data_IF_848181935290
#
_entry.id   IF_848181935290
#
_cell.length_a   1.000
_cell.length_b   1.000
_cell.length_c   1.000
_cell.angle_alpha   90.00
_cell.angle_beta   90.00
_cell.angle_gamma   90.00
#
_symmetry.space_group_name_H-M   'P 1'
#
loop_
_entity.id
_entity.type
_entity.pdbx_description
1 polymer ?
#
# COMPACT_ATOMS: atom_id res chain seq x y z
N UNK A 1 0.30 -0.48 1.34
CA UNK A 1 -0.37 0.92 1.75
C UNK A 1 -0.57 1.10 0.10
N UNK A 2 -1.99 1.17 -0.12
CA UNK A 2 -2.78 1.49 -0.99
C UNK A 2 -3.97 2.88 -0.63
N UNK A 3 -4.21 3.67 -1.83
CA UNK A 3 -5.24 4.72 -1.65
C UNK A 3 -6.40 4.07 -1.10
N UNK A 4 -6.96 4.69 -0.22
CA UNK A 4 -8.68 3.81 -0.15
C UNK A 4 -9.50 4.01 -1.84
N UNK A 5 -10.71 2.82 -1.43
CA UNK A 5 -11.15 3.08 -3.37
C UNK A 5 -11.93 4.12 -3.65
N UNK A 6 -12.23 4.85 -2.80
CA UNK A 6 -13.52 6.06 -2.91
C UNK A 6 -11.83 7.37 -3.40
N UNK A 7 -10.68 7.12 -3.18
CA UNK A 7 -10.02 8.35 -3.25
C UNK A 7 -9.78 7.87 -5.10
N UNK A 8 -9.86 8.72 -5.94
CA UNK A 8 -8.74 8.98 -7.14
C UNK A 8 -7.47 8.52 -7.47
N UNK A 9 -7.29 7.81 -8.48
CA UNK A 9 -6.16 7.23 -8.73
C UNK A 9 -5.82 7.59 -10.15
N UNK A 10 -5.36 8.67 -10.26
CA UNK A 10 -5.30 9.21 -11.96
C UNK A 10 -4.07 8.76 -12.70
N UNK A 11 -2.66 7.94 -11.87
CA UNK A 11 -1.64 7.21 -12.21
C UNK A 11 -1.93 5.42 -13.09
N UNK A 12 -2.90 5.62 -11.55
CA UNK A 12 -3.73 4.07 -11.93
C UNK A 12 -4.68 3.97 -13.43
N UNK A 13 -5.01 4.88 -13.50
CA UNK A 13 -6.10 5.19 -14.86
C UNK A 13 -5.21 5.17 -16.06
N UNK A 14 -4.61 6.38 -15.60
CA UNK A 14 -3.73 5.95 -16.79
C UNK A 14 -2.49 5.16 -17.27
N UNK A 15 -1.93 4.34 -16.33
CA UNK A 15 -1.16 2.56 -16.52
C UNK A 15 -2.25 1.81 -16.90
N UNK A 16 -3.93 1.57 -16.52
CA UNK A 16 -4.53 0.92 -17.26
C UNK A 16 -4.85 0.55 -18.75
N UNK A 17 -4.84 1.72 -19.07
CA UNK A 17 -5.18 2.62 -20.47
C UNK A 17 -3.94 1.99 -21.05
N UNK A 18 -3.15 2.45 -20.82
CA UNK A 18 -1.79 1.67 -21.59
C UNK A 18 -1.33 0.34 -21.35
N UNK A 19 -1.92 -0.04 -20.79
CA UNK A 19 -1.80 -1.61 -20.68
C UNK A 19 -2.76 -2.10 -21.19
N UNK A 20 -3.86 -1.71 -21.92
CA UNK A 20 -4.89 -2.03 -22.52
C UNK A 20 -4.97 -1.61 -23.92
N UNK A 21 -4.03 -0.69 -24.32
CA UNK A 21 -3.22 -0.17 -25.39
C UNK A 21 -2.23 -0.97 -26.35
N UNK A 22 -1.71 -2.02 -25.42
CA UNK A 22 -0.68 -2.84 -25.59
C UNK A 22 -1.44 -4.29 -25.75
N UNK A 23 -2.54 -4.15 -25.75
CA UNK A 23 -3.41 -5.67 -26.02
C UNK A 23 -3.64 -6.69 -24.29
N UNK A 24 -3.12 -5.72 -23.72
CA UNK A 24 -3.60 -6.51 -22.16
C UNK A 24 -4.73 -6.63 -21.31
N UNK A 25 -5.68 -7.34 -20.86
CA UNK A 25 -7.29 -7.31 -20.32
C UNK A 25 -6.84 -7.23 -19.10
N UNK A 26 -7.05 -5.45 -18.54
CA UNK A 26 -6.39 -5.16 -17.32
C UNK A 26 -7.62 -4.66 -17.34
N UNK A 27 -8.11 -4.53 -15.98
CA UNK A 27 -9.83 -3.87 -15.38
C UNK A 27 -9.43 -2.77 -14.30
N UNK A 28 -8.40 -2.81 -14.04
CA UNK A 28 -8.17 -1.67 -12.66
C UNK A 28 -6.52 -1.85 -12.76
N UNK A 29 -5.73 -1.14 -12.44
CA UNK A 29 -4.52 -0.48 -12.22
C UNK A 29 -4.58 -0.09 -10.89
N UNK A 30 -3.99 0.07 -9.75
CA UNK A 30 -4.32 1.14 -8.29
C UNK A 30 -2.45 0.76 -8.02
N UNK A 31 -2.16 2.27 -7.85
CA UNK A 31 -0.82 2.89 -7.08
C UNK A 31 -0.45 2.76 -5.51
N UNK A 32 0.46 1.90 -5.19
CA UNK A 32 0.75 1.84 -3.87
C UNK A 32 1.95 2.29 -3.61
N UNK A 33 2.34 2.22 -2.05
CA UNK A 33 3.11 2.26 -1.07
C UNK A 33 3.75 1.16 -0.51
N UNK A 34 5.16 0.87 -0.81
CA UNK A 34 5.68 -0.18 -0.23
C UNK A 34 6.46 0.08 0.95
N UNK A 35 6.59 -0.04 2.32
CA UNK A 35 7.68 0.35 3.41
C UNK A 35 8.28 -0.77 3.96
N UNK A 36 9.61 -1.21 3.54
CA UNK A 36 10.48 -1.87 4.50
C UNK A 36 11.30 -1.71 6.04
N UNK A 37 10.28 -2.05 6.63
CA UNK A 37 11.25 -2.34 8.07
C UNK A 37 11.56 -2.59 8.70
N UNK A 38 13.22 -2.35 8.59
CA UNK A 38 14.18 -3.12 9.85
C UNK A 38 14.17 -2.70 11.24
N UNK A 39 13.81 -4.10 11.94
CA UNK A 39 13.66 -3.99 13.84
C UNK A 39 14.70 -4.59 14.03
N UNK A 40 14.94 -4.54 15.31
CA UNK A 40 15.68 -5.25 15.96
C UNK A 40 15.88 -6.80 16.23
N UNK A 41 16.27 -7.65 16.64
CA UNK A 41 15.61 -9.22 17.27
C UNK A 41 15.23 -8.77 18.40
N UNK A 42 13.79 -9.51 18.17
CA UNK A 42 12.82 -8.97 19.27
C UNK A 42 11.18 -10.61 19.26
N UNK A 43 10.64 -10.16 20.20
CA UNK A 43 9.13 -11.02 20.02
C UNK A 43 8.40 -10.72 18.74
N UNK A 44 7.57 -11.51 17.84
CA UNK A 44 7.62 -11.39 16.57
C UNK A 44 6.15 -10.53 16.81
N UNK A 45 5.44 -10.60 17.61
CA UNK A 45 3.99 -10.07 18.03
C UNK A 45 4.13 -8.65 18.85
N UNK A 46 5.18 -8.30 18.96
CA UNK A 46 5.73 -7.14 20.09
C UNK A 46 6.15 -6.61 18.42
N UNK A 47 6.75 -6.88 17.37
CA UNK A 47 7.55 -5.79 16.40
C UNK A 47 6.16 -5.87 15.35
N UNK A 48 5.31 -6.68 15.28
CA UNK A 48 3.82 -6.32 14.21
C UNK A 48 3.51 -5.48 14.98
N UNK A 49 2.69 -5.29 15.91
CA UNK A 49 2.18 -4.19 16.89
C UNK A 49 2.78 -3.19 16.84
N UNK A 50 4.26 -2.46 17.07
CA UNK A 50 4.98 -1.49 16.73
C UNK A 50 5.21 -1.08 15.50
N UNK A 51 4.60 -1.97 14.57
CA UNK A 51 4.85 -1.74 12.78
C UNK A 51 3.26 -1.19 12.72
N UNK A 52 2.27 -1.75 13.44
CA UNK A 52 0.47 -1.06 13.42
C UNK A 52 0.86 0.48 14.11
N UNK A 53 1.49 0.80 15.36
CA UNK A 53 1.17 1.67 15.89
C UNK A 53 2.29 2.95 14.73
N UNK A 54 2.83 2.76 14.21
CA UNK A 54 4.16 3.22 13.12
C UNK A 54 3.23 3.42 12.07
N UNK A 55 2.69 2.66 11.36
CA UNK A 55 1.16 2.93 10.04
C UNK A 55 0.34 4.17 10.50
N UNK A 56 -0.50 3.80 12.22
CA UNK A 56 -1.17 4.77 12.68
C UNK A 56 -0.65 6.01 12.97
N UNK A 57 0.07 6.55 13.08
CA UNK A 57 0.76 7.32 13.62
C UNK A 57 1.80 8.34 12.73
N UNK A 58 2.09 8.06 11.58
CA UNK A 58 3.33 8.36 10.94
C UNK A 58 2.88 8.14 9.30
N UNK A 59 3.12 6.09 8.74
CA UNK A 59 3.57 6.07 7.54
C UNK A 59 2.41 6.20 6.85
N UNK A 60 1.38 5.80 7.41
CA UNK A 60 -0.07 5.87 6.54
C UNK A 60 -0.96 7.03 6.51
N UNK A 61 -1.82 7.65 5.92
CA UNK A 61 -2.32 8.71 5.96
C UNK A 61 -3.73 7.90 6.42
N UNK A 62 -4.82 8.09 7.50
CA UNK A 62 -5.98 6.93 7.82
C UNK A 62 -6.89 7.37 6.93
N UNK A 63 -6.92 9.01 6.55
CA UNK A 63 -7.92 9.53 5.86
C UNK A 63 -8.11 8.88 4.37
N UNK A 64 -6.89 8.89 3.73
CA UNK A 64 -7.41 8.60 2.23
C UNK A 64 -6.72 6.92 2.10
N UNK A 65 -5.50 6.62 2.82
CA UNK A 65 -5.30 5.47 2.86
C UNK A 65 -5.24 4.14 3.73
N UNK A 66 -5.90 2.66 2.79
CA UNK A 66 -5.17 1.45 3.44
C UNK A 66 -3.70 1.24 3.47
N UNK A 67 -3.50 0.43 5.01
CA UNK A 67 -2.46 -0.53 4.88
C UNK A 67 -2.50 -1.83 5.19
N UNK A 68 -1.36 -2.57 4.53
CA UNK A 68 -1.41 -4.18 5.31
C UNK A 68 0.05 -4.13 5.75
N UNK A 69 0.07 -4.82 6.96
CA UNK A 69 1.38 -5.49 7.55
C UNK A 69 1.90 -7.23 6.98
N UNK A 70 2.68 -6.94 6.31
CA UNK A 70 3.51 -8.17 5.99
C UNK A 70 4.71 -8.85 6.52
N UNK A 71 4.76 -9.63 7.18
CA UNK A 71 6.21 -10.68 7.83
C UNK A 71 7.20 -10.70 6.76
N UNK A 72 8.12 -10.54 6.69
CA UNK A 72 9.71 -10.91 5.19
C UNK A 72 10.28 -11.95 6.20
#
# INVERSE_FOLDING_TARGET
MLRKPEIADPEGATTARALRDLGYDVVEVRFGREILVELPPGDADEAEAAVHEMCERLLANPIIEDYDVERL
#
